data_IF_761709734541
#
_entry.id   IF_761709734541
#
_cell.length_a   1.000
_cell.length_b   1.000
_cell.length_c   1.000
_cell.angle_alpha   90.00
_cell.angle_beta   90.00
_cell.angle_gamma   90.00
#
_symmetry.space_group_name_H-M   'P 1'
#
loop_
_entity.id
_entity.type
_entity.pdbx_description
1 polymer ?
#
# COMPACT_ATOMS: atom_id res chain seq x y z
N UNK A 1 -2.38 -8.42 -17.61
CA UNK A 1 -3.45 -7.15 -16.58
C UNK A 1 -3.31 -6.39 -16.00
N UNK A 2 -4.12 -4.92 -16.39
CA UNK A 2 -4.05 -4.11 -15.71
C UNK A 2 -4.46 -4.09 -14.27
N UNK A 3 -3.78 -2.94 -13.76
CA UNK A 3 -4.20 -3.08 -11.73
C UNK A 3 -5.29 -2.10 -12.03
N UNK A 4 -5.98 -2.34 -11.14
CA UNK A 4 -7.75 -1.63 -10.68
C UNK A 4 -7.87 -0.80 -9.92
N UNK A 5 -8.36 0.02 -9.29
CA UNK A 5 -9.33 1.00 -8.42
C UNK A 5 -10.69 0.85 -7.93
N UNK A 6 -11.19 0.79 -6.54
CA UNK A 6 -12.24 0.89 -6.50
C UNK A 6 -12.27 2.82 -6.03
N UNK A 7 -13.03 3.13 -6.41
CA UNK A 7 -13.45 4.93 -6.60
C UNK A 7 -14.75 5.18 -5.50
N UNK A 8 -14.74 6.44 -5.13
CA UNK A 8 -15.70 6.96 -4.01
C UNK A 8 -16.72 6.79 -4.53
N UNK A 9 -17.74 6.46 -3.81
CA UNK A 9 -17.76 5.84 -2.54
C UNK A 9 -18.00 4.56 -1.90
N UNK A 10 -17.95 4.16 -3.65
CA UNK A 10 -18.35 2.28 -3.37
C UNK A 10 -17.16 1.27 -3.85
N UNK A 11 -16.90 0.30 -2.86
CA UNK A 11 -16.33 -1.26 -3.40
C UNK A 11 -16.08 -0.92 -5.18
N UNK A 12 -17.50 -1.36 -5.21
CA UNK A 12 -18.07 -1.82 -6.91
C UNK A 12 -17.72 -0.67 -7.81
N UNK A 13 -17.08 0.61 -7.60
CA UNK A 13 -17.02 1.73 -8.43
C UNK A 13 -15.62 1.19 -8.81
N UNK A 14 -15.60 0.23 -9.85
CA UNK A 14 -14.08 0.34 -10.49
C UNK A 14 -13.71 0.86 -11.46
N UNK A 15 -12.68 1.36 -11.63
CA UNK A 15 -12.07 1.51 -12.59
C UNK A 15 -10.38 1.43 -12.90
N UNK A 16 -9.84 1.34 -14.27
CA UNK A 16 -8.53 0.53 -14.27
C UNK A 16 -7.74 2.22 -14.10
N UNK A 17 -6.18 1.84 -13.32
CA UNK A 17 -5.56 2.96 -12.84
C UNK A 17 -5.46 3.76 -13.98
N UNK A 18 -5.33 3.41 -15.43
CA UNK A 18 -4.91 4.84 -16.30
C UNK A 18 -6.24 5.77 -16.44
N UNK A 19 -7.05 5.23 -15.67
CA UNK A 19 -8.55 6.26 -16.14
C UNK A 19 -8.25 7.06 -15.05
N UNK A 20 -7.36 7.10 -14.03
CA UNK A 20 -7.44 7.71 -13.00
C UNK A 20 -6.15 8.79 -12.52
N UNK A 21 -5.24 9.28 -13.67
CA UNK A 21 -4.47 9.77 -14.13
C UNK A 21 -4.00 11.32 -13.48
N UNK A 22 -5.40 11.88 -13.39
CA UNK A 22 -5.53 13.32 -12.77
C UNK A 22 -6.33 12.99 -11.27
N UNK A 23 -6.17 12.37 -10.27
CA UNK A 23 -6.11 12.35 -9.26
C UNK A 23 -4.92 12.62 -8.32
N UNK A 24 -5.27 13.60 -7.69
CA UNK A 24 -4.14 14.38 -6.92
C UNK A 24 -4.52 12.83 -5.77
N UNK A 25 -3.08 12.60 -5.06
CA UNK A 25 -2.83 12.29 -3.99
C UNK A 25 -2.26 12.96 -2.67
N UNK A 26 -2.74 12.41 -1.28
CA UNK A 26 -2.33 13.93 -0.19
C UNK A 26 -1.71 12.53 0.89
N UNK A 27 -2.13 11.03 1.07
CA UNK A 27 -2.01 10.06 1.47
C UNK A 27 -2.11 8.51 1.06
N UNK A 28 -1.01 7.97 1.46
CA UNK A 28 -1.01 6.44 1.28
C UNK A 28 -0.87 5.59 2.83
N UNK A 29 -1.74 4.28 2.55
CA UNK A 29 -1.99 3.47 3.65
C UNK A 29 -1.72 2.06 2.85
N UNK A 30 -0.69 1.49 3.32
CA UNK A 30 -0.18 0.57 3.27
C UNK A 30 -0.95 -0.88 4.04
N UNK A 31 -1.13 -1.54 3.98
CA UNK A 31 -1.86 -2.21 4.99
C UNK A 31 -3.09 -2.21 5.71
N UNK A 32 -4.00 -3.29 5.71
CA UNK A 32 -5.44 -3.06 6.59
C UNK A 32 -5.95 -4.03 7.31
N UNK A 33 -7.11 -4.91 7.53
CA UNK A 33 -7.58 -5.86 7.85
C UNK A 33 -7.63 -6.84 6.45
N UNK A 34 -7.42 -6.72 5.54
CA UNK A 34 -8.02 -7.34 4.15
C UNK A 34 -6.64 -7.53 3.53
N UNK A 35 -5.82 -6.40 3.59
CA UNK A 35 -4.17 -6.55 3.06
C UNK A 35 -3.06 -6.00 4.46
N UNK A 36 -2.00 -6.43 4.04
CA UNK A 36 -0.90 -6.16 4.95
C UNK A 36 -0.28 -7.54 5.99
N UNK A 37 0.19 -8.61 5.19
CA UNK A 37 0.49 -9.68 5.39
C UNK A 37 2.78 -9.20 5.25
N UNK A 38 2.87 -9.91 5.44
CA UNK A 38 4.75 -9.54 5.13
C UNK A 38 4.54 -9.75 3.42
N UNK A 39 4.51 -10.68 3.08
CA UNK A 39 4.21 -10.16 1.63
C UNK A 39 4.10 -9.21 1.05
N UNK A 40 3.03 -8.50 1.45
CA UNK A 40 2.35 -7.04 1.10
C UNK A 40 3.71 -6.16 1.17
N UNK A 41 4.05 -6.38 2.24
CA UNK A 41 5.10 -5.36 2.88
C UNK A 41 6.57 -5.62 1.84
N UNK A 42 6.95 -6.63 2.00
CA UNK A 42 7.98 -7.07 0.84
C UNK A 42 7.85 -6.55 -0.64
N UNK A 43 6.73 -6.87 -1.11
CA UNK A 43 6.27 -5.70 -2.43
C UNK A 43 6.40 -4.48 -2.36
N UNK A 44 5.75 -3.67 -1.51
CA UNK A 44 6.05 -2.83 -1.34
C UNK A 44 7.48 -2.18 -1.40
N UNK A 45 8.21 -2.82 -0.34
CA UNK A 45 9.98 -2.75 -0.27
C UNK A 45 10.46 -2.51 -1.28
N UNK A 46 10.21 -3.30 -1.75
CA UNK A 46 10.78 -3.54 -3.11
C UNK A 46 10.75 -2.64 -4.39
N UNK A 47 9.68 -2.56 -4.55
CA UNK A 47 9.18 -0.97 -5.31
C UNK A 47 9.82 0.47 -4.49
N UNK A 48 9.80 0.62 -3.61
CA UNK A 48 9.84 2.26 -2.70
C UNK A 48 11.60 1.90 -2.59
N UNK A 49 12.34 0.67 -3.02
CA UNK A 49 13.70 0.27 -2.20
C UNK A 49 14.54 1.23 -2.85
N UNK A 50 15.16 2.61 -2.63
CA UNK A 50 15.74 3.48 -3.29
C UNK A 50 15.60 4.59 -3.52
N UNK A 51 13.99 4.51 -3.25
CA UNK A 51 12.87 6.00 -3.94
C UNK A 51 12.88 6.70 -2.16
N UNK A 52 12.29 7.93 -2.41
CA UNK A 52 11.52 8.56 -1.08
C UNK A 52 10.33 9.30 -1.86
N UNK A 53 9.31 8.38 -0.92
CA UNK A 53 7.96 9.08 -1.00
C UNK A 53 7.20 10.46 -1.46
N UNK A 54 6.57 10.85 -2.26
CA UNK A 54 6.35 12.03 -2.32
C UNK A 54 5.38 12.69 -1.18
N UNK A 55 4.13 11.90 -0.72
CA UNK A 55 3.56 11.81 0.00
C UNK A 55 3.27 11.24 1.45
N UNK A 56 2.70 11.83 2.54
CA UNK A 56 2.69 10.92 3.79
C UNK A 56 2.72 9.48 3.62
N UNK A 57 2.89 8.52 4.18
CA UNK A 57 2.80 6.84 3.40
C UNK A 57 3.01 6.33 4.79
N UNK A 58 2.01 5.48 5.43
CA UNK A 58 1.82 4.82 6.37
C UNK A 58 1.31 3.16 6.16
N UNK A 59 2.55 2.66 6.95
CA UNK A 59 2.84 1.21 6.77
C UNK A 59 1.54 0.61 7.98
N UNK A 60 0.89 -0.18 7.78
CA UNK A 60 0.19 -0.43 8.94
C UNK A 60 -0.37 -2.20 8.94
N UNK A 61 0.62 -3.10 9.56
CA UNK A 61 0.41 -4.40 9.55
C UNK A 61 -1.01 -4.83 10.60
N UNK A 62 -1.32 -5.59 9.44
CA UNK A 62 -2.70 -6.71 9.60
C UNK A 62 -2.42 -7.24 11.14
N UNK A 63 -1.29 -7.70 11.51
CA UNK A 63 -1.51 -8.22 13.04
C UNK A 63 -0.44 -7.35 13.89
N UNK A 64 -0.28 -7.46 15.17
CA UNK A 64 0.47 -6.90 16.10
C UNK A 64 1.62 -8.21 15.67
N UNK A 65 1.41 -9.45 14.96
CA UNK A 65 2.53 -10.43 14.92
C UNK A 65 3.49 -10.08 14.30
N UNK A 66 3.52 -9.65 13.04
CA UNK A 66 4.48 -8.67 12.47
C UNK A 66 5.31 -7.62 12.56
N UNK A 67 4.16 -6.87 13.64
CA UNK A 67 5.72 -5.54 14.13
C UNK A 67 7.09 -6.10 14.59
N UNK A 68 6.72 -7.42 15.11
CA UNK A 68 8.18 -7.75 15.89
C UNK A 68 8.99 -8.57 14.79
N UNK A 69 8.53 -8.72 13.65
CA UNK A 69 9.59 -9.28 12.41
C UNK A 69 9.94 -8.22 11.73
N UNK A 70 9.25 -7.36 11.72
CA UNK A 70 9.99 -5.75 10.79
C UNK A 70 11.36 -5.49 11.52
N UNK A 71 11.54 -5.47 12.72
CA UNK A 71 12.03 -4.92 13.82
C UNK A 71 13.67 -5.88 14.13
N UNK A 72 13.79 -6.94 13.20
CA UNK A 72 14.42 -8.31 13.09
C UNK A 72 15.68 -8.14 11.24
N UNK A 73 15.08 -7.32 10.54
CA UNK A 73 15.59 -7.43 9.35
C UNK A 73 16.64 -6.07 9.48
N UNK A 74 16.53 -5.20 10.38
CA UNK A 74 17.51 -4.29 10.30
C UNK A 74 19.06 -4.35 10.67
N UNK A 75 19.51 -5.40 11.34
CA UNK A 75 20.77 -6.11 11.77
C UNK A 75 21.15 -6.36 10.54
#
# INVERSE_FOLDING_TARGET
MEPIVAKPHSPDNKAKVSECEDVRLDRAYIGSCTGGKLTDFMAAAKLLKGKKVQIDTFIVPATRKWKKTFKREKN
#
